data_IF_761416102578
#
_entry.id   IF_761416102578
#
_cell.length_a   1.000
_cell.length_b   1.000
_cell.length_c   1.000
_cell.angle_alpha   90.00
_cell.angle_beta   90.00
_cell.angle_gamma   90.00
#
_symmetry.space_group_name_H-M   'P 1'
#
loop_
_entity.id
_entity.type
_entity.pdbx_description
1 polymer ?
#
# COMPACT_ATOMS: atom_id res chain seq x y z
N UNK A 1 -15.04 -21.05 -28.49
CA UNK A 1 -14.91 -20.34 -27.85
C UNK A 1 -13.61 -20.18 -26.70
N UNK A 2 -12.81 -19.59 -26.69
CA UNK A 2 -12.23 -19.22 -25.47
C UNK A 2 -12.57 -18.76 -24.40
N UNK A 3 -12.42 -19.39 -23.37
CA UNK A 3 -13.08 -19.33 -22.02
C UNK A 3 -11.70 -17.63 -22.01
N UNK A 4 -12.55 -16.81 -21.34
CA UNK A 4 -11.47 -14.93 -20.92
C UNK A 4 -11.37 -16.22 -19.52
N UNK A 5 -9.98 -15.98 -19.77
CA UNK A 5 -9.41 -15.86 -17.95
C UNK A 5 -9.88 -15.24 -17.11
N UNK A 6 -9.76 -15.87 -15.40
CA UNK A 6 -10.04 -14.82 -14.63
C UNK A 6 -8.55 -14.24 -14.15
N UNK A 7 -8.62 -13.10 -13.54
CA UNK A 7 -7.43 -11.84 -13.11
C UNK A 7 -7.30 -12.14 -11.65
N UNK A 8 -6.08 -12.79 -11.29
CA UNK A 8 -5.72 -12.90 -10.12
C UNK A 8 -4.97 -11.84 -9.50
N UNK A 9 -5.23 -11.40 -8.19
CA UNK A 9 -4.53 -10.41 -7.76
C UNK A 9 -4.00 -10.99 -6.12
N UNK A 10 -2.51 -11.36 -5.72
CA UNK A 10 -1.61 -11.26 -4.64
C UNK A 10 -1.55 -9.73 -4.10
N UNK A 11 -1.96 -9.61 -3.03
CA UNK A 11 -1.40 -8.41 -1.89
C UNK A 11 -0.92 -8.86 -1.01
N UNK A 12 0.39 -8.43 -0.55
CA UNK A 12 1.22 -8.46 0.27
C UNK A 12 1.28 -6.98 1.30
N UNK A 13 0.23 -7.06 2.47
CA UNK A 13 0.16 -6.64 3.95
C UNK A 13 1.46 -5.46 4.40
N UNK A 14 1.69 -4.77 5.35
CA UNK A 14 2.80 -4.21 5.30
C UNK A 14 4.09 -4.82 5.52
N UNK A 15 5.62 -4.96 4.68
CA UNK A 15 5.97 -6.03 5.19
C UNK A 15 7.20 -5.59 6.03
N UNK A 16 7.35 -4.41 6.66
CA UNK A 16 8.39 -4.34 7.78
C UNK A 16 9.77 -5.19 8.05
N UNK A 17 10.07 -5.57 6.92
CA UNK A 17 11.27 -6.12 6.68
C UNK A 17 11.03 -7.81 6.55
N UNK A 18 9.79 -8.32 6.96
CA UNK A 18 9.47 -9.99 6.81
C UNK A 18 9.77 -10.45 5.21
N UNK A 19 10.40 -11.47 5.28
CA UNK A 19 10.81 -12.07 4.05
C UNK A 19 9.53 -13.45 3.08
N UNK A 20 8.02 -13.49 4.55
CA UNK A 20 7.15 -14.18 3.95
C UNK A 20 6.95 -13.78 2.09
N UNK A 21 6.91 -12.66 1.92
CA UNK A 21 6.58 -12.12 0.87
C UNK A 21 7.04 -13.61 -0.45
N UNK A 22 7.97 -13.68 -0.15
CA UNK A 22 9.12 -14.73 -1.25
C UNK A 22 8.04 -16.09 -1.52
N UNK A 23 7.87 -16.64 0.06
CA UNK A 23 7.18 -17.88 0.05
C UNK A 23 5.70 -17.36 -0.66
N UNK A 24 5.31 -16.74 -0.58
CA UNK A 24 3.46 -16.07 -1.05
C UNK A 24 3.99 -15.95 -2.55
N UNK A 25 5.01 -15.13 -2.86
CA UNK A 25 4.96 -15.20 -4.44
C UNK A 25 5.39 -16.39 -5.37
N UNK A 26 5.81 -17.84 -4.26
CA UNK A 26 6.50 -18.66 -5.22
C UNK A 26 5.49 -19.91 -4.94
N UNK A 27 4.27 -19.50 -4.23
CA UNK A 27 2.78 -20.29 -4.40
C UNK A 27 1.89 -19.76 -5.10
N UNK A 28 2.19 -18.52 -5.34
CA UNK A 28 1.17 -18.21 -6.66
C UNK A 28 1.64 -17.60 -7.73
N UNK A 29 2.81 -18.73 -8.44
CA UNK A 29 3.32 -18.57 -9.87
C UNK A 29 2.06 -18.01 -11.13
N UNK A 30 0.79 -18.10 -10.78
CA UNK A 30 -0.40 -18.31 -11.86
C UNK A 30 -0.75 -16.54 -11.20
N UNK A 31 -0.16 -16.00 -10.71
CA UNK A 31 -0.84 -14.64 -10.76
C UNK A 31 -0.36 -13.45 -11.60
N UNK A 32 -1.47 -12.96 -11.90
CA UNK A 32 -1.15 -11.83 -12.82
C UNK A 32 -0.77 -10.49 -12.35
N UNK A 33 -1.15 -10.28 -11.27
CA UNK A 33 -0.67 -9.38 -10.48
C UNK A 33 -0.40 -9.26 -8.95
N UNK A 34 1.03 -9.11 -8.67
CA UNK A 34 1.46 -8.78 -6.81
C UNK A 34 0.98 -7.52 -6.74
N UNK A 35 0.32 -7.33 -5.52
CA UNK A 35 0.47 -5.56 -5.17
C UNK A 35 1.28 -5.88 -3.73
N UNK A 36 2.32 -4.87 -3.28
CA UNK A 36 3.00 -4.92 -1.97
C UNK A 36 2.45 -3.48 -1.56
N UNK A 37 1.84 -3.52 -0.13
CA UNK A 37 1.01 -2.47 0.13
C UNK A 37 1.57 -1.47 1.22
N UNK A 38 3.13 -1.47 1.19
CA UNK A 38 4.43 -0.41 1.48
C UNK A 38 4.74 -0.83 2.68
N UNK A 39 5.34 0.22 3.83
CA UNK A 39 6.09 0.23 4.81
C UNK A 39 6.96 -1.19 4.49
N UNK A 40 8.03 -1.13 4.13
CA UNK A 40 9.20 -1.73 3.83
C UNK A 40 10.10 -1.82 4.74
N UNK A 41 10.45 -1.01 5.44
CA UNK A 41 11.67 -0.15 6.94
C UNK A 41 10.50 -0.19 8.22
N UNK A 42 11.68 0.14 9.20
CA UNK A 42 11.05 0.41 10.65
C UNK A 42 10.57 -0.86 11.18
N UNK A 43 10.39 -1.47 11.02
CA UNK A 43 10.70 -2.74 11.92
C UNK A 43 11.13 -2.92 13.31
N UNK A 44 10.66 -3.15 14.52
CA UNK A 44 10.83 -3.22 15.49
C UNK A 44 12.09 -4.68 15.93
N UNK A 45 11.31 -5.38 15.48
CA UNK A 45 11.87 -7.31 15.04
C UNK A 45 12.80 -7.55 14.50
N UNK A 46 13.06 -7.17 13.07
CA UNK A 46 13.99 -7.51 12.00
C UNK A 46 14.94 -5.73 12.00
N UNK A 47 16.53 -6.26 12.09
CA UNK A 47 17.32 -5.83 11.95
C UNK A 47 17.78 -4.85 10.90
N UNK A 48 18.07 -3.51 10.60
CA UNK A 48 17.67 -2.89 9.43
C UNK A 48 19.04 -3.16 8.27
N UNK A 49 19.72 -4.00 8.52
CA UNK A 49 20.56 -4.63 7.43
C UNK A 49 19.51 -5.55 6.47
N UNK A 50 18.94 -6.83 7.18
CA UNK A 50 18.03 -7.11 6.93
C UNK A 50 17.00 -6.72 6.09
N UNK A 51 16.43 -5.52 6.93
CA UNK A 51 15.27 -4.96 5.98
C UNK A 51 15.61 -4.12 4.43
N UNK A 52 16.87 -3.50 4.60
CA UNK A 52 17.73 -2.94 3.27
C UNK A 52 17.96 -4.07 2.43
N UNK A 53 18.54 -5.30 2.65
CA UNK A 53 18.32 -6.38 2.14
C UNK A 53 17.01 -6.77 1.47
N UNK A 54 16.34 -6.86 2.16
CA UNK A 54 14.73 -7.71 1.22
C UNK A 54 14.08 -6.09 0.60
N UNK A 55 14.59 -5.19 1.02
CA UNK A 55 14.03 -4.18 0.02
C UNK A 55 14.69 -4.11 -1.29
N UNK A 56 15.86 -4.52 -1.16
CA UNK A 56 16.52 -4.81 -2.78
C UNK A 56 15.84 -5.80 -3.28
N UNK A 57 15.71 -6.91 -2.82
CA UNK A 57 15.44 -7.94 -3.34
C UNK A 57 13.76 -7.95 -3.68
N UNK A 58 13.17 -7.05 -3.32
CA UNK A 58 11.85 -6.55 -3.65
C UNK A 58 12.10 -5.93 -4.72
N UNK A 59 13.36 -4.74 -4.69
CA UNK A 59 13.30 -4.01 -5.76
C UNK A 59 13.61 -4.93 -7.54
N UNK A 60 14.16 -5.86 -7.18
CA UNK A 60 14.74 -6.50 -8.22
C UNK A 60 14.03 -7.52 -8.94
N UNK A 61 12.95 -7.75 -7.43
CA UNK A 61 11.55 -8.39 -8.35
C UNK A 61 10.97 -8.11 -9.04
N UNK A 62 10.62 -6.68 -8.65
CA UNK A 62 9.70 -5.43 -9.54
C UNK A 62 10.25 -5.18 -11.05
N UNK A 63 11.53 -4.77 -10.98
CA UNK A 63 12.25 -4.89 -12.27
C UNK A 63 12.46 -5.72 -13.17
N UNK A 64 12.51 -7.35 -12.24
CA UNK A 64 12.24 -8.43 -13.53
C UNK A 64 10.90 -8.22 -13.90
N UNK A 65 9.85 -7.97 -13.34
CA UNK A 65 8.33 -8.44 -13.11
C UNK A 65 7.73 -7.19 -13.61
N UNK A 66 7.90 -6.11 -13.72
CA UNK A 66 7.53 -4.38 -14.35
C UNK A 66 5.77 -4.47 -14.48
N UNK A 67 5.49 -5.38 -15.39
CA UNK A 67 4.17 -4.99 -15.95
C UNK A 67 3.40 -6.14 -14.87
N UNK A 68 3.69 -6.69 -13.51
CA UNK A 68 2.80 -7.56 -12.93
C UNK A 68 2.83 -7.26 -10.71
N UNK A 69 4.15 -6.66 -11.04
CA UNK A 69 4.17 -5.95 -9.73
C UNK A 69 3.57 -4.82 -9.72
N UNK A 70 3.11 -4.50 -8.47
CA UNK A 70 3.21 -2.75 -7.99
C UNK A 70 3.54 -2.74 -6.41
N UNK A 71 4.47 -2.10 -6.32
CA UNK A 71 4.94 -1.21 -5.27
C UNK A 71 4.34 0.02 -4.75
N UNK A 72 3.63 -0.03 -3.61
CA UNK A 72 2.71 1.07 -3.26
C UNK A 72 4.00 1.93 -2.05
N UNK A 73 3.80 2.90 -1.54
CA UNK A 73 4.55 3.33 -0.42
C UNK A 73 4.04 3.84 0.89
N UNK A 74 4.42 3.53 1.96
CA UNK A 74 3.91 3.28 3.33
C UNK A 74 4.61 4.31 3.96
N UNK A 75 3.99 4.88 5.19
CA UNK A 75 4.32 6.06 6.38
C UNK A 75 5.56 5.64 6.73
N UNK A 76 6.01 4.36 6.76
CA UNK A 76 7.32 4.72 7.52
C UNK A 76 8.48 4.34 6.10
N UNK A 77 8.01 4.54 5.16
CA UNK A 77 8.81 4.43 3.84
C UNK A 77 9.36 5.78 3.70
N UNK A 78 8.15 6.73 3.56
CA UNK A 78 7.44 8.17 3.12
C UNK A 78 8.33 9.48 3.81
N UNK A 79 8.65 8.62 5.30
CA UNK A 79 9.82 9.65 5.99
C UNK A 79 10.94 9.77 5.52
N UNK A 80 11.42 8.47 4.90
CA UNK A 80 12.86 8.49 4.41
C UNK A 80 13.21 9.81 3.10
N UNK A 81 12.30 9.86 2.06
CA UNK A 81 12.04 10.67 1.09
C UNK A 81 12.95 11.75 0.88
N UNK A 82 13.82 11.91 -0.15
CA UNK A 82 13.80 13.12 0.00
C UNK A 82 12.46 14.24 0.11
N UNK A 83 12.85 15.68 0.70
CA UNK A 83 11.63 16.36 0.87
C UNK A 83 10.38 16.34 1.63
N UNK A 84 10.45 15.02 2.60
CA UNK A 84 9.75 14.66 3.74
C UNK A 84 10.87 14.71 4.87
N UNK A 85 10.13 16.12 5.88
CA UNK A 85 10.96 16.60 7.19
C UNK A 85 10.41 16.53 8.46
N UNK A 86 9.46 15.25 8.13
CA UNK A 86 8.79 15.00 9.75
C UNK A 86 9.37 13.29 9.68
N UNK A 87 9.28 12.78 10.67
CA UNK A 87 9.99 11.89 11.33
C UNK A 87 8.56 11.17 12.48
N UNK A 88 8.58 9.52 12.27
CA UNK A 88 7.33 9.46 12.77
C UNK A 88 8.31 7.66 13.72
N UNK A 89 7.73 7.15 14.08
CA UNK A 89 7.98 6.07 14.74
C UNK A 89 8.29 5.07 14.37
N UNK A 90 9.53 4.42 14.72
CA UNK A 90 10.66 3.01 14.11
C UNK A 90 11.51 3.89 13.58
N UNK A 91 11.36 5.34 13.18
CA UNK A 91 12.52 5.61 12.25
C UNK A 91 14.10 5.59 12.53
N UNK A 92 14.78 4.97 11.70
CA UNK A 92 16.26 4.35 12.31
C UNK A 92 17.39 5.08 11.64
N UNK A 93 16.99 6.26 12.33
CA UNK A 93 18.18 7.62 11.80
C UNK A 93 19.54 7.34 11.51
N UNK A 94 20.02 6.10 12.43
CA UNK A 94 21.19 5.31 12.02
C UNK A 94 21.27 5.26 10.54
N UNK A 95 20.62 4.90 9.70
CA UNK A 95 20.73 4.03 8.65
C UNK A 95 19.74 4.76 7.61
N UNK A 96 19.34 6.30 7.63
CA UNK A 96 18.66 7.25 7.04
C UNK A 96 18.75 7.20 5.85
N UNK A 97 20.28 7.60 5.77
CA UNK A 97 21.32 7.74 4.06
C UNK A 97 20.87 6.70 3.51
N UNK A 98 20.97 5.77 3.66
CA UNK A 98 21.10 4.40 2.98
C UNK A 98 19.56 4.07 2.61
N UNK A 99 18.67 4.04 3.16
CA UNK A 99 17.24 3.87 3.46
C UNK A 99 16.73 4.96 2.23
N UNK A 100 17.03 6.37 2.28
CA UNK A 100 17.02 7.48 1.62
C UNK A 100 17.37 7.07 0.18
N UNK A 101 18.30 6.82 0.21
CA UNK A 101 19.47 6.42 -1.39
C UNK A 101 18.62 5.90 -1.91
N UNK A 102 17.72 4.33 -1.34
CA UNK A 102 17.22 3.11 -1.98
C UNK A 102 15.75 3.54 -2.27
N UNK A 103 15.27 4.44 -1.41
CA UNK A 103 13.80 5.00 -1.90
C UNK A 103 13.73 6.24 -3.10
N UNK A 104 14.54 7.15 -3.05
CA UNK A 104 14.92 7.99 -4.10
C UNK A 104 15.05 7.25 -5.76
N UNK A 105 16.14 6.37 -5.82
CA UNK A 105 16.38 5.56 -7.02
C UNK A 105 15.18 4.82 -7.32
N UNK A 106 14.16 4.14 -6.19
CA UNK A 106 12.92 3.63 -6.48
C UNK A 106 12.00 4.26 -7.36
N UNK A 107 12.00 6.00 -6.66
CA UNK A 107 10.80 6.67 -6.97
C UNK A 107 11.93 7.41 -8.84
N UNK A 108 12.72 7.35 -8.88
CA UNK A 108 13.35 7.77 -10.04
C UNK A 108 13.56 6.99 -10.86
N UNK A 109 13.64 5.76 -11.12
CA UNK A 109 13.34 4.54 -11.62
C UNK A 109 11.74 4.33 -12.02
N UNK A 110 10.65 4.64 -11.46
CA UNK A 110 9.24 4.75 -11.31
C UNK A 110 8.65 3.46 -10.85
N UNK A 111 9.44 2.70 -9.88
CA UNK A 111 9.11 1.38 -9.56
C UNK A 111 8.23 1.60 -7.94
N UNK A 112 8.17 2.50 -6.99
CA UNK A 112 7.11 2.78 -6.41
C UNK A 112 6.08 3.86 -6.90
N UNK A 113 5.05 3.46 -6.19
CA UNK A 113 3.66 4.61 -6.22
C UNK A 113 2.82 4.74 -5.37
N UNK A 114 2.10 5.96 -5.22
CA UNK A 114 1.20 6.07 -4.18
C UNK A 114 0.13 5.50 -4.30
N UNK A 115 -0.34 5.70 -5.05
CA UNK A 115 -1.78 4.80 -5.75
C UNK A 115 -1.43 3.98 -7.19
N UNK A 116 -2.88 2.92 -6.87
CA UNK A 116 -2.95 2.15 -8.03
C UNK A 116 -4.47 1.44 -8.02
N UNK A 117 -4.83 1.43 -9.34
CA UNK A 117 -5.96 1.33 -9.43
C UNK A 117 -6.45 0.33 -10.30
N UNK A 118 -6.85 -1.11 -9.80
CA UNK A 118 -7.54 -1.66 -11.29
C UNK A 118 -8.86 -1.86 -11.21
N UNK A 119 -9.66 -1.77 -12.24
CA UNK A 119 -11.11 -1.74 -11.76
C UNK A 119 -11.55 -1.10 -11.07
N UNK A 120 -12.52 -1.62 -10.32
CA UNK A 120 -13.30 -0.60 -9.18
C UNK A 120 -12.21 -1.47 -7.82
N UNK A 121 -11.51 -2.02 -7.88
CA UNK A 121 -10.05 -1.85 -6.63
C UNK A 121 -9.22 -0.67 -6.84
N UNK A 122 -9.16 -0.10 -5.85
CA UNK A 122 -8.17 0.74 -5.30
C UNK A 122 -7.07 0.48 -4.34
N UNK A 123 -6.37 0.53 -4.26
CA UNK A 123 -4.77 -0.01 -3.45
C UNK A 123 -4.11 1.95 -3.48
N UNK A 124 -4.13 1.62 -1.73
CA UNK A 124 -2.97 2.91 -1.34
C UNK A 124 -2.75 2.06 -0.32
N UNK A 125 -1.63 2.67 0.45
CA UNK A 125 -0.99 2.00 1.64
C UNK A 125 -2.32 2.13 2.75
N UNK A 126 -3.09 3.28 2.99
CA UNK A 126 -3.70 3.95 4.14
C UNK A 126 -5.17 3.77 3.87
N UNK A 127 -5.43 4.48 2.33
CA UNK A 127 -6.81 4.62 2.24
C UNK A 127 -7.00 6.09 1.93
N UNK A 128 -8.07 6.23 0.82
CA UNK A 128 -8.12 7.78 0.10
C UNK A 128 -9.50 8.25 0.40
N UNK A 129 -9.65 9.29 1.38
CA UNK A 129 -10.70 10.17 2.20
C UNK A 129 -11.74 10.89 0.78
N UNK A 130 -12.77 11.26 0.72
CA UNK A 130 -12.86 12.56 -0.07
C UNK A 130 -12.83 13.64 0.66
N UNK A 131 -12.40 13.86 2.16
CA UNK A 131 -12.03 15.30 2.33
C UNK A 131 -10.78 15.29 2.28
N UNK A 132 -9.91 14.46 2.24
CA UNK A 132 -8.29 14.77 2.01
C UNK A 132 -8.17 14.87 0.09
N UNK A 133 -9.28 14.30 -0.47
CA UNK A 133 -9.27 14.92 -1.89
C UNK A 133 -9.76 16.09 -2.04
N UNK A 134 -10.50 16.44 -1.70
CA UNK A 134 -11.34 17.86 -1.46
C UNK A 134 -10.23 19.33 -0.74
N UNK A 135 -9.54 18.73 -0.11
CA UNK A 135 -8.55 19.61 0.67
C UNK A 135 -7.31 19.93 -0.35
N UNK A 136 -7.46 19.05 -1.19
CA UNK A 136 -5.73 19.20 -2.13
C UNK A 136 -6.28 19.08 -3.61
N UNK A 137 -7.71 19.65 -3.80
CA UNK A 137 -8.12 19.43 -5.26
C UNK A 137 -8.32 18.30 -6.53
N UNK A 138 -8.02 17.21 -5.43
CA UNK A 138 -7.78 16.24 -6.61
C UNK A 138 -8.82 15.79 -7.49
N UNK A 139 -8.51 15.67 -8.56
CA UNK A 139 -9.68 14.83 -9.50
C UNK A 139 -9.93 13.90 -9.65
N UNK A 140 -11.50 13.32 -9.17
CA UNK A 140 -11.41 12.11 -9.18
C UNK A 140 -11.93 11.14 -10.43
N UNK A 141 -11.79 12.03 -11.70
CA UNK A 141 -12.08 11.00 -12.67
C UNK A 141 -10.46 10.52 -13.42
N UNK A 142 -9.50 10.55 -11.94
CA UNK A 142 -8.37 10.15 -12.61
C UNK A 142 -7.56 10.22 -11.51
N UNK A 143 -8.56 9.50 -10.45
CA UNK A 143 -7.85 9.17 -9.31
C UNK A 143 -6.32 9.05 -8.43
N UNK A 144 -5.83 8.25 -9.44
CA UNK A 144 -4.86 7.29 -9.20
C UNK A 144 -4.06 8.43 -10.01
N UNK A 145 -3.93 8.58 -11.27
CA UNK A 145 -2.50 9.52 -11.71
C UNK A 145 -2.63 11.07 -11.06
N UNK A 146 -4.01 11.48 -10.09
CA UNK A 146 -3.84 12.59 -9.56
C UNK A 146 -2.81 12.72 -8.43
N UNK A 147 -3.44 11.44 -7.52
CA UNK A 147 -2.64 11.30 -5.68
C UNK A 147 -1.20 10.57 -6.33
N UNK A 148 -0.56 10.09 -7.58
CA UNK A 148 0.81 9.60 -8.07
C UNK A 148 1.45 11.41 -8.23
N UNK A 149 0.41 12.23 -9.08
CA UNK A 149 1.52 13.60 -8.97
C UNK A 149 1.84 14.53 -7.88
N UNK A 150 0.28 14.40 -7.39
CA UNK A 150 1.25 15.05 -6.11
C UNK A 150 1.88 14.24 -4.91
N UNK A 151 2.31 13.11 -5.08
CA UNK A 151 3.04 12.26 -4.87
C UNK A 151 5.01 12.58 -5.16
N UNK A 152 4.68 12.44 -6.56
CA UNK A 152 5.95 13.17 -7.26
C UNK A 152 5.99 15.15 -7.13
N UNK A 153 5.35 15.69 -6.70
CA UNK A 153 5.24 17.60 -6.64
C UNK A 153 5.55 17.82 -5.85
N UNK A 154 4.21 17.23 -4.66
CA UNK A 154 3.72 18.22 -3.53
C UNK A 154 3.69 17.13 -2.22
N UNK A 155 5.02 16.43 -1.87
CA UNK A 155 5.10 15.67 -0.72
C UNK A 155 4.10 16.28 0.18
N UNK A 156 4.07 17.52 0.75
CA UNK A 156 3.89 18.00 1.87
C UNK A 156 2.48 17.17 1.94
N UNK A 157 1.93 17.14 0.91
CA UNK A 157 0.54 16.44 1.13
C UNK A 157 -0.12 15.19 1.88
N UNK A 158 1.09 14.14 1.97
CA UNK A 158 0.80 13.01 2.57
C UNK A 158 1.77 13.35 3.93
N UNK A 159 2.09 14.11 4.35
CA UNK A 159 2.23 14.32 5.76
C UNK A 159 1.35 14.11 6.61
N UNK A 160 1.62 13.81 7.78
CA UNK A 160 0.34 13.75 8.60
C UNK A 160 0.21 14.45 9.58
N UNK A 161 -1.39 14.57 9.65
CA UNK A 161 -1.80 15.99 9.80
C UNK A 161 -2.96 15.73 11.18
N UNK A 162 -3.24 16.34 12.20
CA UNK A 162 -4.05 16.06 13.48
C UNK A 162 -5.20 16.15 12.85
N UNK A 163 -5.57 16.75 12.13
CA UNK A 163 -6.50 17.19 11.21
C UNK A 163 -7.75 18.14 12.41
N UNK A 164 -9.02 18.05 12.37
CA UNK A 164 -9.96 19.11 13.55
C UNK A 164 -9.86 18.84 14.37
N UNK A 165 -9.90 16.85 14.52
CA UNK A 165 -10.53 16.38 15.52
C UNK A 165 -8.92 16.23 16.68
N UNK A 166 -7.95 16.79 16.18
CA UNK A 166 -6.78 16.47 16.72
C UNK A 166 -6.09 15.07 17.09
N UNK A 167 -6.41 14.34 16.21
CA UNK A 167 -6.43 12.63 16.10
C UNK A 167 -4.61 12.99 16.02
N UNK A 168 -4.21 11.83 16.88
CA UNK A 168 -2.59 11.77 16.52
C UNK A 168 -2.04 9.86 16.22
N UNK A 169 -3.28 9.34 15.95
CA UNK A 169 -3.03 8.00 15.27
C UNK A 169 -3.31 8.09 13.73
N UNK A 170 -4.05 8.68 13.14
CA UNK A 170 -4.37 8.33 12.10
C UNK A 170 -6.46 8.12 12.00
N UNK A 171 -7.04 8.42 12.80
CA UNK A 171 -8.64 8.50 13.29
C UNK A 171 -9.24 10.02 13.09
N UNK A 172 -8.79 10.56 11.47
CA UNK A 172 -9.16 11.98 11.13
C UNK A 172 -9.17 11.93 9.14
N UNK A 173 -10.72 11.84 9.09
CA UNK A 173 -10.62 12.01 7.63
C UNK A 173 -9.92 13.50 6.96
N UNK A 174 -9.22 14.12 7.36
CA UNK A 174 -8.12 14.63 7.04
C UNK A 174 -7.27 14.19 6.62
N UNK A 175 -6.47 12.93 6.91
CA UNK A 175 -5.57 12.21 7.06
C UNK A 175 -5.00 11.87 5.73
N UNK A 176 -3.61 11.50 5.37
CA UNK A 176 -3.60 10.94 4.09
C UNK A 176 -3.56 9.56 3.74
N UNK A 177 -3.36 9.27 2.14
CA UNK A 177 -3.22 7.79 1.99
C UNK A 177 -2.21 7.19 2.32
N UNK A 178 -1.44 7.25 3.16
CA UNK A 178 -0.43 6.93 4.11
C UNK A 178 -0.90 6.85 5.68
N UNK A 179 -1.95 7.72 6.04
CA UNK A 179 -1.63 7.86 7.61
C UNK A 179 -3.57 7.85 7.93
N UNK A 180 -4.54 7.46 7.12
CA UNK A 180 -6.02 7.30 7.24
C UNK A 180 -6.01 5.96 7.99
N UNK A 181 -6.72 5.90 9.44
CA UNK A 181 -7.06 4.75 9.81
C UNK A 181 -8.51 4.01 9.03
N UNK A 182 -8.59 2.38 9.32
CA UNK A 182 -9.67 2.61 8.86
C UNK A 182 -11.36 2.81 9.52
N UNK A 183 -11.35 3.09 10.62
CA UNK A 183 -12.46 3.77 11.26
C UNK A 183 -12.71 4.50 10.35
N UNK A 184 -12.01 6.12 10.27
CA UNK A 184 -12.55 7.43 9.45
C UNK A 184 -12.25 7.14 8.19
N UNK A 185 -11.58 6.19 7.31
CA UNK A 185 -11.85 5.38 6.36
C UNK A 185 -12.98 5.25 5.62
N UNK A 186 -13.67 4.46 6.71
CA UNK A 186 -14.71 3.74 5.88
C UNK A 186 -15.99 5.04 6.50
N UNK A 187 -15.78 6.01 6.99
CA UNK A 187 -16.97 6.95 7.39
C UNK A 187 -16.72 8.22 5.98
N UNK A 188 -15.66 8.18 4.96
CA UNK A 188 -15.08 9.20 4.22
C UNK A 188 -14.30 8.45 3.00
N UNK A 189 -14.49 7.36 2.74
CA UNK A 189 -13.45 6.62 1.55
C UNK A 189 -14.17 7.23 0.08
N UNK A 190 -13.14 7.13 -0.91
CA UNK A 190 -13.60 7.75 -1.63
C UNK A 190 -14.74 6.71 -2.73
N UNK A 191 -16.23 7.38 -3.79
CA UNK A 191 -16.97 6.45 -3.53
C UNK A 191 -16.53 5.27 -5.45
N UNK A 192 -16.90 4.91 -5.78
CA UNK A 192 -17.01 3.62 -6.65
C UNK A 192 -15.80 3.06 -6.90
N UNK A 193 -15.12 3.07 -5.89
CA UNK A 193 -13.74 1.92 -5.22
C UNK A 193 -14.22 1.31 -4.32
N UNK A 194 -13.59 -0.17 -4.00
CA UNK A 194 -13.26 -0.57 -2.94
C UNK A 194 -11.60 -0.45 -2.67
N UNK A 195 -11.47 -0.09 -1.38
CA UNK A 195 -10.48 0.15 -1.21
C UNK A 195 -9.44 -0.82 -0.44
N UNK A 196 -8.62 -0.99 -1.09
CA UNK A 196 -7.21 -2.30 -0.50
C UNK A 196 -6.17 -1.69 0.67
N UNK A 197 -6.21 -2.09 1.43
CA UNK A 197 -4.69 -1.09 2.34
C UNK A 197 -4.54 -2.12 3.12
N UNK A 198 -3.26 -1.29 4.02
CA UNK A 198 -2.67 -1.52 4.82
C UNK A 198 -2.34 -1.12 6.17
N UNK A 199 -1.57 -0.64 6.66
CA UNK A 199 -1.45 0.17 8.09
C UNK A 199 -1.73 0.06 9.29
N UNK A 200 -2.69 -0.97 9.38
CA UNK A 200 -3.36 -1.22 10.83
C UNK A 200 -3.30 -3.02 10.98
N UNK A 201 -2.02 -3.38 11.36
CA UNK A 201 -2.00 -4.65 11.73
C UNK A 201 -2.67 -5.64 12.56
N UNK A 202 -3.37 -6.60 11.64
CA UNK A 202 -4.47 -7.46 12.10
C UNK A 202 -3.74 -9.48 11.98
N UNK A 203 -4.44 -10.13 13.14
CA UNK A 203 -4.26 -11.49 12.57
C UNK A 203 -4.99 -12.05 11.63
N UNK A 204 -6.08 -11.20 11.03
CA UNK A 204 -6.99 -11.65 10.08
C UNK A 204 -7.30 -10.52 8.63
N UNK A 205 -7.70 -10.86 7.82
CA UNK A 205 -8.49 -9.89 6.58
C UNK A 205 -9.43 -9.11 7.11
N UNK A 206 -9.52 -8.03 7.49
CA UNK A 206 -11.30 -7.50 7.73
C UNK A 206 -11.69 -6.84 6.04
N UNK A 207 -13.04 -8.03 5.67
CA UNK A 207 -13.72 -7.48 4.78
C UNK A 207 -14.66 -6.44 5.14
N UNK A 208 -14.93 -5.50 5.16
CA UNK A 208 -15.92 -4.69 4.93
C UNK A 208 -16.38 -3.97 3.65
N UNK A 209 -16.99 -4.99 3.16
CA UNK A 209 -17.73 -4.59 1.90
C UNK A 209 -18.88 -3.87 1.72
N UNK A 210 -19.20 -3.65 2.57
CA UNK A 210 -20.51 -3.16 3.29
C UNK A 210 -19.72 -1.17 2.80
N UNK A 211 -19.22 -1.47 3.30
CA UNK A 211 -17.93 0.10 3.35
C UNK A 211 -16.86 0.00 2.37
N UNK A 212 -17.16 -0.73 1.17
CA UNK A 212 -16.22 -0.57 0.87
C UNK A 212 -14.66 -0.59 1.01
N UNK A 213 -14.27 -1.13 2.02
CA UNK A 213 -12.85 -1.35 2.32
C UNK A 213 -12.43 -2.78 3.16
N UNK A 214 -11.17 -3.02 2.41
CA UNK A 214 -10.56 -4.58 2.88
C UNK A 214 -9.14 -3.92 3.43
N UNK A 215 -8.88 -4.20 4.54
CA UNK A 215 -7.25 -3.89 5.39
C UNK A 215 -7.08 -5.40 5.36
N UNK A 216 -5.54 -5.15 5.01
CA UNK A 216 -5.01 -6.48 4.80
C UNK A 216 -3.40 -6.34 4.96
N UNK A 217 -3.49 -5.36 6.07
CA UNK A 217 -1.72 -5.50 7.45
C UNK A 217 -2.17 -6.88 7.74
N UNK A 218 -1.70 -7.96 7.67
CA UNK A 218 -1.63 -9.09 8.29
C UNK A 218 -0.53 -10.33 8.32
N UNK A 219 0.59 -9.88 7.52
CA UNK A 219 1.79 -10.29 6.92
C UNK A 219 2.68 -10.96 8.47
N UNK A 220 2.18 -10.35 9.60
CA UNK A 220 2.38 -11.25 10.57
C UNK A 220 2.23 -11.97 11.29
N UNK A 221 1.19 -12.39 10.52
CA UNK A 221 0.04 -13.33 11.16
C UNK A 221 0.53 -14.89 9.98
N UNK A 222 1.18 -14.09 8.75
CA UNK A 222 1.35 -14.97 7.48
C UNK A 222 -0.04 -15.28 6.77
N UNK A 223 -0.87 -14.27 6.68
CA UNK A 223 -1.91 -14.31 5.96
C UNK A 223 -1.78 -13.05 4.82
N UNK A 224 -2.16 -13.37 3.60
CA UNK A 224 -2.00 -12.32 2.94
C UNK A 224 -3.95 -13.05 1.79
N UNK A 225 -3.85 -11.39 1.17
CA UNK A 225 -5.03 -11.65 0.56
C UNK A 225 -4.69 -11.88 -1.05
N UNK A 226 -5.97 -12.44 -1.66
CA UNK A 226 -6.24 -12.71 -2.62
C UNK A 226 -7.60 -12.36 -3.69
N UNK A 227 -7.17 -11.83 -4.40
CA UNK A 227 -8.46 -11.04 -4.91
C UNK A 227 -8.39 -11.94 -6.51
N UNK A 228 -10.03 -12.27 -6.96
CA UNK A 228 -10.27 -13.12 -8.33
C UNK A 228 -11.04 -12.16 -8.97
N UNK A 229 -10.87 -11.55 -9.77
CA UNK A 229 -12.02 -11.15 -10.60
C UNK A 229 -11.98 -12.27 -12.06
N UNK A 230 -13.47 -12.69 -11.76
CA UNK A 230 -14.47 -13.25 -12.74
C UNK A 230 -14.68 -12.50 -13.59
N UNK A 231 -13.62 -12.59 -15.13
CA UNK A 231 -14.03 -11.50 -16.35
C UNK A 231 -15.44 -11.78 -16.74
N UNK A 232 -15.58 -13.12 -16.78
CA UNK A 232 -16.83 -13.12 -17.54
C UNK A 232 -18.24 -12.96 -16.97
N UNK A 233 -18.23 -12.91 -15.27
CA UNK A 233 -19.30 -12.58 -14.49
C UNK A 233 -19.25 -11.22 -14.18
N UNK A 234 -17.56 -10.07 -14.44
CA UNK A 234 -17.50 -9.20 -13.28
C UNK A 234 -17.79 -9.55 -12.23
N UNK A 235 -17.13 -9.93 -11.27
CA UNK A 235 -17.20 -10.43 -10.07
C UNK A 235 -15.84 -10.53 -9.18
N UNK A 236 -15.68 -9.71 -8.29
CA UNK A 236 -14.80 -9.89 -7.49
C UNK A 236 -14.70 -10.31 -6.37
N UNK A 237 -14.11 -11.73 -5.92
CA UNK A 237 -13.91 -12.44 -5.07
C UNK A 237 -12.65 -12.63 -4.29
N UNK A 238 -12.91 -12.11 -2.82
CA UNK A 238 -11.69 -11.67 -2.24
C UNK A 238 -12.02 -12.92 -1.38
N UNK A 239 -10.28 -13.23 -0.72
CA UNK A 239 -10.30 -14.68 -0.22
C UNK A 239 -8.92 -14.17 0.73
N UNK A 240 -9.06 -14.73 2.10
CA UNK A 240 -7.48 -14.67 2.95
C UNK A 240 -7.11 -15.66 2.51
N UNK A 241 -5.89 -15.81 2.43
CA UNK A 241 -4.67 -17.49 2.38
C UNK A 241 -3.68 -17.52 3.65
N UNK A 242 -3.44 -18.47 3.56
CA UNK A 242 -2.30 -18.77 4.76
C UNK A 242 -1.05 -18.86 4.13
N UNK A 243 -0.11 -18.72 4.63
CA UNK A 243 1.23 -19.26 4.40
C UNK A 243 2.27 -20.08 5.76
N UNK A 244 2.69 -21.20 5.45
CA UNK A 244 2.74 -21.62 6.40
C UNK A 244 4.56 -21.95 6.56
#
# INVERSE_FOLDING_TARGET
MERLNNFKIVCCGDIHGRTIWKQIVAANPDADLFVFIGDYFDSFDVSPVIQKHNFKEILEFKRANMDKVVLLIGNHDFHYLRGSVKQYTGYQGAQRWDIQEMLDIAETEGLITMCYVYDKIMFTHAGVSKTWCANYDVNLDDVANEINYLFSRYRQCFDFQKGPNNSVIGEDKTQSPIWIRPVSLKEDCIDNYIHVVGHTSSSYIDFDLNNNVVVCDTLKANVYLQIIHDVENDELIFSERYEQ
#
